data_IF_679909160884
#
_entry.id   IF_679909160884
#
_cell.length_a   1.000
_cell.length_b   1.000
_cell.length_c   1.000
_cell.angle_alpha   90.00
_cell.angle_beta   90.00
_cell.angle_gamma   90.00
#
_symmetry.space_group_name_H-M   'P 1'
#
loop_
_entity.id
_entity.type
_entity.pdbx_description
1 polymer ?
#
# COMPACT_ATOMS: atom_id res chain seq x y z
N UNK A 1 21.77 4.86 -26.40
CA UNK A 1 21.11 4.35 -25.74
C UNK A 1 20.26 3.15 -26.47
N UNK A 2 20.40 1.89 -26.25
CA UNK A 2 19.18 0.78 -26.79
C UNK A 2 18.84 1.18 -25.17
N UNK A 3 17.16 1.57 -25.67
CA UNK A 3 16.48 1.22 -24.64
C UNK A 3 15.74 -0.59 -24.98
N UNK A 4 16.61 -1.51 -24.21
CA UNK A 4 16.24 -2.87 -23.78
C UNK A 4 14.52 -2.41 -23.50
N UNK A 5 13.86 -2.98 -24.96
CA UNK A 5 12.09 -2.86 -24.38
C UNK A 5 12.04 -3.83 -23.89
N UNK A 6 11.14 -3.00 -22.59
CA UNK A 6 10.89 -3.55 -21.31
C UNK A 6 9.93 -4.66 -21.57
N UNK A 7 10.09 -6.06 -21.06
CA UNK A 7 9.03 -6.83 -21.01
C UNK A 7 7.73 -6.46 -20.75
N UNK A 8 6.46 -6.66 -21.39
CA UNK A 8 5.51 -6.16 -21.38
C UNK A 8 4.61 -6.99 -20.20
N UNK A 9 4.58 -6.02 -18.81
CA UNK A 9 4.26 -6.53 -17.43
C UNK A 9 3.00 -6.82 -17.38
N UNK A 10 2.69 -8.48 -17.17
CA UNK A 10 1.28 -9.04 -17.08
C UNK A 10 0.70 -8.55 -16.00
N UNK A 11 -0.47 -7.82 -16.18
CA UNK A 11 -1.01 -7.12 -14.85
C UNK A 11 -2.11 -8.56 -14.36
N UNK A 12 -1.98 -8.86 -13.36
CA UNK A 12 -2.24 -9.89 -12.89
C UNK A 12 -4.00 -9.54 -12.80
N UNK A 13 -4.58 -10.50 -13.12
CA UNK A 13 -6.29 -10.24 -13.07
C UNK A 13 -6.95 -10.43 -11.82
N UNK A 14 -6.57 -9.65 -10.80
CA UNK A 14 -7.06 -9.08 -9.81
C UNK A 14 -8.30 -7.91 -9.78
N UNK A 15 -8.98 -7.52 -9.12
CA UNK A 15 -9.85 -6.28 -9.23
C UNK A 15 -8.81 -5.24 -8.98
N UNK A 16 -8.07 -4.82 -7.94
CA UNK A 16 -6.97 -3.85 -7.61
C UNK A 16 -5.78 -3.94 -8.45
N UNK A 17 -5.62 -4.81 -8.99
CA UNK A 17 -4.50 -4.47 -10.21
C UNK A 17 -4.14 -3.46 -11.16
N UNK A 18 -5.18 -2.85 -11.54
CA UNK A 18 -5.31 -1.84 -12.18
C UNK A 18 -5.24 -0.58 -11.29
N UNK A 19 -6.07 -0.90 -10.46
CA UNK A 19 -5.58 0.29 -9.27
C UNK A 19 -3.70 0.67 -9.07
N UNK A 20 -3.25 -0.57 -8.98
CA UNK A 20 -1.83 -1.08 -8.31
C UNK A 20 -1.21 -0.40 -9.34
N UNK A 21 -1.09 -0.87 -10.78
CA UNK A 21 -0.26 -0.22 -12.18
C UNK A 21 -0.52 1.31 -12.11
N UNK A 22 -1.60 1.62 -11.87
CA UNK A 22 -1.80 3.44 -12.13
C UNK A 22 -1.29 4.21 -10.88
N UNK A 23 -0.93 3.47 -9.61
CA UNK A 23 -0.37 3.99 -8.51
C UNK A 23 1.90 3.77 -8.71
N UNK A 24 1.94 2.45 -9.54
CA UNK A 24 3.08 2.05 -9.72
C UNK A 24 3.36 3.09 -10.47
N UNK A 25 2.63 3.59 -12.00
CA UNK A 25 3.33 4.57 -12.95
C UNK A 25 3.42 6.03 -12.24
N UNK A 26 2.46 6.00 -11.51
CA UNK A 26 2.86 7.70 -10.38
C UNK A 26 4.12 7.69 -9.79
N UNK A 27 4.36 6.65 -9.40
CA UNK A 27 5.69 6.77 -8.63
C UNK A 27 6.55 6.50 -9.41
N UNK A 28 6.77 5.74 -10.77
CA UNK A 28 8.03 6.01 -11.95
C UNK A 28 8.12 7.09 -12.39
N UNK A 29 6.75 7.85 -12.67
CA UNK A 29 7.12 9.40 -13.17
C UNK A 29 7.90 10.31 -12.42
N UNK A 30 7.47 10.18 -10.93
CA UNK A 30 8.19 10.72 -9.72
C UNK A 30 9.53 10.37 -9.44
N UNK A 31 10.14 8.96 -9.51
CA UNK A 31 11.39 8.45 -9.44
C UNK A 31 12.39 9.26 -11.17
N UNK A 32 11.65 8.85 -12.30
CA UNK A 32 11.98 9.59 -13.24
C UNK A 32 12.53 11.09 -13.13
N UNK A 33 11.69 11.83 -12.66
CA UNK A 33 11.64 13.42 -12.41
C UNK A 33 12.37 13.54 -11.11
N UNK A 34 12.92 12.53 -9.98
CA UNK A 34 14.00 12.67 -9.33
C UNK A 34 14.99 12.46 -9.67
N UNK A 35 15.25 11.63 -11.04
CA UNK A 35 16.54 11.50 -11.84
C UNK A 35 16.88 10.45 -11.23
N UNK A 36 16.30 9.33 -11.10
CA UNK A 36 16.46 8.18 -10.49
C UNK A 36 16.96 7.12 -11.89
N UNK A 37 17.87 6.39 -11.48
CA UNK A 37 18.49 5.78 -12.39
C UNK A 37 16.71 4.33 -13.09
N UNK A 38 17.34 4.00 -14.21
CA UNK A 38 16.23 2.86 -15.03
C UNK A 38 15.83 1.82 -13.91
N UNK A 39 17.36 1.24 -13.10
CA UNK A 39 17.08 -0.05 -12.47
C UNK A 39 16.13 0.11 -11.25
N UNK A 40 16.73 1.56 -10.41
CA UNK A 40 16.04 1.84 -9.50
C UNK A 40 14.00 2.22 -9.45
N UNK A 41 13.87 2.62 -11.08
CA UNK A 41 12.65 2.76 -11.71
C UNK A 41 11.85 1.67 -11.83
N UNK A 42 12.43 0.50 -11.97
CA UNK A 42 11.90 -0.70 -11.76
C UNK A 42 11.57 -1.07 -10.85
N UNK A 43 12.84 -1.25 -9.76
CA UNK A 43 12.74 -1.63 -7.86
C UNK A 43 11.51 -0.98 -7.40
N UNK A 44 11.40 0.13 -7.70
CA UNK A 44 10.00 1.08 -7.38
C UNK A 44 9.02 0.65 -7.72
N UNK A 45 8.50 0.02 -9.32
CA UNK A 45 7.52 -0.39 -9.97
C UNK A 45 7.02 -1.35 -9.55
N UNK A 46 8.08 -2.51 -9.68
CA UNK A 46 8.26 -3.69 -8.99
C UNK A 46 7.42 -4.12 -7.35
N UNK A 47 8.25 -2.90 -6.32
CA UNK A 47 7.83 -3.00 -5.12
C UNK A 47 6.51 -2.31 -5.29
N UNK A 48 5.53 -1.16 -5.70
CA UNK A 48 4.20 -1.07 -5.65
C UNK A 48 3.29 -1.92 -6.31
N UNK A 49 3.73 -2.96 -7.40
CA UNK A 49 2.84 -4.02 -7.80
C UNK A 49 3.15 -5.22 -7.18
N UNK A 50 4.13 -5.52 -6.04
CA UNK A 50 3.72 -6.42 -5.11
C UNK A 50 3.69 -6.01 -4.00
N UNK A 51 3.72 -4.79 -3.64
CA UNK A 51 2.96 -4.32 -2.02
C UNK A 51 1.33 -5.11 -2.48
N UNK A 52 1.44 -6.05 -1.37
CA UNK A 52 -0.37 -6.65 -0.77
C UNK A 52 -0.44 -5.95 0.20
N UNK A 53 -1.47 -4.95 0.70
CA UNK A 53 -1.66 -4.63 1.69
C UNK A 53 -2.27 -5.37 2.56
N UNK A 54 -2.41 -6.68 2.68
CA UNK A 54 -2.90 -7.95 3.24
C UNK A 54 -1.28 -8.69 4.06
N UNK A 55 -0.33 -7.91 3.22
CA UNK A 55 1.59 -8.44 4.05
C UNK A 55 1.30 -7.34 4.99
N UNK A 56 0.63 -7.25 6.25
CA UNK A 56 0.15 -6.04 7.18
C UNK A 56 2.54 -6.39 8.09
N UNK A 57 2.70 -7.46 7.78
CA UNK A 57 3.67 -7.68 8.04
C UNK A 57 5.27 -7.35 7.71
N UNK A 58 4.80 -6.85 6.36
CA UNK A 58 5.70 -5.89 5.20
C UNK A 58 5.73 -4.38 5.25
N UNK A 59 4.59 -4.35 6.52
CA UNK A 59 4.46 -2.57 6.34
C UNK A 59 5.20 -2.26 7.21
N UNK A 60 5.78 -1.09 6.92
CA UNK A 60 6.83 -0.18 8.04
C UNK A 60 6.10 0.30 9.29
N UNK A 61 6.82 -0.74 10.47
CA UNK A 61 6.27 -0.15 11.86
C UNK A 61 6.93 0.89 12.65
N UNK A 62 7.35 1.80 11.71
CA UNK A 62 8.39 3.12 12.46
C UNK A 62 6.84 4.22 12.81
N UNK A 63 7.26 4.89 14.00
CA UNK A 63 6.36 5.58 14.54
C UNK A 63 5.42 6.62 13.28
N UNK A 64 5.54 6.84 12.26
CA UNK A 64 4.73 7.29 11.44
C UNK A 64 3.94 7.00 10.95
N UNK A 65 4.11 5.81 10.40
CA UNK A 65 3.80 4.79 9.86
C UNK A 65 2.91 3.51 10.73
N UNK A 66 3.18 3.55 12.17
CA UNK A 66 2.82 2.32 13.14
C UNK A 66 1.11 2.77 12.93
N UNK A 67 0.62 3.63 12.98
CA UNK A 67 -0.58 4.29 13.09
C UNK A 67 -1.58 3.43 11.70
N UNK A 68 -1.03 3.66 10.59
CA UNK A 68 -1.73 2.87 9.12
C UNK A 68 -1.23 1.71 9.48
N UNK A 69 -0.34 1.12 10.19
CA UNK A 69 -0.67 -0.61 10.04
C UNK A 69 -1.38 -0.99 11.31
N UNK A 70 -1.71 -0.29 12.18
CA UNK A 70 -2.85 -0.44 13.13
C UNK A 70 -3.95 -0.84 12.16
N UNK A 71 -4.26 0.37 11.87
CA UNK A 71 -5.49 1.19 10.80
C UNK A 71 -6.32 -0.06 9.98
N UNK A 72 -4.70 -0.83 8.89
CA UNK A 72 -4.67 -1.60 8.26
C UNK A 72 -5.42 -2.90 8.74
N UNK A 73 -4.48 -3.30 9.90
CA UNK A 73 -5.02 -4.39 10.90
C UNK A 73 -6.36 -4.82 11.06
N UNK A 74 -6.85 -3.46 11.88
CA UNK A 74 -8.05 -3.67 12.05
C UNK A 74 -9.15 -3.94 11.18
N UNK A 75 -8.68 -3.32 10.01
CA UNK A 75 -9.47 -3.35 8.94
C UNK A 75 -9.64 -4.83 7.87
N UNK A 76 -8.65 -5.03 8.11
CA UNK A 76 -8.61 -6.66 7.53
C UNK A 76 -9.23 -7.46 8.43
N UNK A 77 -8.78 -7.08 9.75
CA UNK A 77 -9.55 -8.25 10.93
C UNK A 77 -11.50 -7.88 10.45
N UNK A 78 -11.56 -7.16 10.36
CA UNK A 78 -13.28 -6.59 9.82
C UNK A 78 -13.90 -7.67 8.86
N UNK A 79 -13.03 -7.15 8.04
CA UNK A 79 -13.34 -8.19 6.35
C UNK A 79 -13.26 -9.80 7.17
N UNK A 80 -12.25 -10.04 7.59
CA UNK A 80 -12.06 -11.49 7.93
C UNK A 80 -13.15 -12.01 8.74
N UNK A 81 -13.91 -11.22 9.92
CA UNK A 81 -14.74 -11.11 10.77
C UNK A 81 -16.62 -11.28 9.89
N UNK A 82 -15.91 -11.00 8.52
CA UNK A 82 -17.43 -10.98 7.89
C UNK A 82 -17.89 -9.27 7.70
N UNK A 83 -17.47 -8.38 7.63
CA UNK A 83 -17.94 -6.98 8.22
C UNK A 83 -17.62 -6.89 6.23
N UNK A 84 -18.46 -5.26 5.89
CA UNK A 84 -18.38 -5.33 4.38
C UNK A 84 -17.04 -4.17 4.86
N UNK A 85 -17.00 -4.05 2.86
CA UNK A 85 -15.60 -3.29 2.97
C UNK A 85 -15.92 -1.68 3.43
N UNK A 86 -17.01 -1.63 3.79
CA UNK A 86 -17.17 0.14 4.21
C UNK A 86 -17.19 0.32 5.77
N UNK A 87 -17.42 -0.73 5.99
CA UNK A 87 -17.18 -1.17 7.85
C UNK A 87 -16.01 -1.15 7.71
N UNK A 88 -15.05 -1.82 7.10
CA UNK A 88 -13.77 -1.80 7.44
C UNK A 88 -12.59 -0.67 7.28
N UNK A 89 -13.13 0.16 6.01
CA UNK A 89 -12.89 1.61 5.61
C UNK A 89 -13.22 2.62 6.35
N UNK A 90 -14.50 2.21 7.39
CA UNK A 90 -14.81 3.07 8.43
C UNK A 90 -14.13 2.87 9.44
N UNK A 91 -13.95 1.64 9.91
CA UNK A 91 -12.72 1.52 11.39
C UNK A 91 -11.28 1.86 10.70
N UNK A 92 -10.63 1.72 9.50
CA UNK A 92 -9.47 2.47 9.32
C UNK A 92 -9.34 4.07 9.40
N UNK A 93 -10.27 4.49 8.51
CA UNK A 93 -10.43 5.88 9.22
C UNK A 93 -10.58 6.55 10.89
N UNK A 94 -11.11 5.88 11.46
CA UNK A 94 -11.25 6.24 12.35
C UNK A 94 -10.08 6.01 13.50
N UNK A 95 -9.41 5.23 12.92
CA UNK A 95 -8.03 4.58 13.75
C UNK A 95 -7.28 5.70 13.22
N UNK A 96 -7.23 5.98 11.71
CA UNK A 96 -6.20 7.00 11.43
C UNK A 96 -6.79 8.60 12.13
N UNK A 97 -7.80 8.89 12.14
CA UNK A 97 -8.39 9.78 13.07
C UNK A 97 -8.17 10.29 14.59
N UNK A 98 -7.36 9.08 14.95
CA UNK A 98 -7.17 8.99 16.21
C UNK A 98 -8.45 8.26 17.31
N UNK A 99 -9.57 8.52 16.90
CA UNK A 99 -11.32 8.43 17.38
C UNK A 99 -11.36 6.57 17.49
N UNK A 100 -10.40 6.06 17.25
CA UNK A 100 -10.57 4.36 17.45
C UNK A 100 -10.19 4.45 19.66
N UNK A 101 -11.10 4.14 20.08
CA UNK A 101 -11.20 4.59 21.54
C UNK A 101 -10.68 3.20 22.31
N UNK A 102 -9.55 2.69 21.72
CA UNK A 102 -8.39 1.44 22.45
C UNK A 102 -7.63 2.47 23.06
N UNK A 103 -8.04 2.89 24.49
CA UNK A 103 -7.35 3.63 25.59
C UNK A 103 -5.94 2.61 25.91
N UNK A 104 -5.06 3.66 25.17
CA UNK A 104 -3.37 3.34 25.73
C UNK A 104 -3.96 4.57 26.86
N UNK A 105 -4.21 4.22 28.51
CA UNK A 105 -3.36 5.07 29.37
C UNK A 105 -1.82 4.50 29.22
N UNK A 106 -0.94 5.74 29.08
CA UNK A 106 0.23 6.13 30.01
C UNK A 106 -0.18 6.26 31.48
N UNK A 107 0.13 4.84 31.93
CA UNK A 107 0.80 4.79 33.15
C UNK A 107 2.38 5.41 33.61
#
# INVERSE_FOLDING_TARGET
MTCKEHPKYELPNTPHAKHRYESAMKHVEAAKAAGKSSEEIHAIFKKVMEFDIKDVEKLPADGPHAKYRSAVIHAQKAIAAGKSSEEAHELYRKIMAGEATGGCGHH
#
